data_IF_098440949108
#
_entry.id   IF_098440949108
#
_cell.length_a   1.000
_cell.length_b   1.000
_cell.length_c   1.000
_cell.angle_alpha   90.00
_cell.angle_beta   90.00
_cell.angle_gamma   90.00
#
_symmetry.space_group_name_H-M   'P 1'
#
loop_
_entity.id
_entity.type
_entity.pdbx_description
1 polymer ?
#
# COMPACT_ATOMS: atom_id res chain seq x y z
N UNK A 1 5.29 -14.26 -5.81
CA UNK A 1 4.05 -15.21 -5.21
C UNK A 1 3.60 -16.74 -6.18
N UNK A 2 4.20 -17.59 -6.13
CA UNK A 2 3.96 -18.60 -7.43
C UNK A 2 2.95 -19.47 -7.44
N UNK A 3 1.82 -19.11 -5.76
CA UNK A 3 0.74 -20.04 -5.28
C UNK A 3 -0.55 -19.48 -6.17
N UNK A 4 -0.90 -18.30 -6.57
CA UNK A 4 -1.94 -17.39 -6.85
C UNK A 4 -1.94 -17.42 -8.54
N UNK A 5 -0.66 -17.46 -9.15
CA UNK A 5 -0.60 -17.57 -10.36
C UNK A 5 -0.56 -19.37 -11.37
N UNK A 6 -0.62 -20.51 -10.14
CA UNK A 6 -1.08 -21.56 -10.79
C UNK A 6 -2.42 -22.02 -10.15
N UNK A 7 -3.45 -21.00 -10.48
CA UNK A 7 -4.63 -21.15 -9.66
C UNK A 7 -5.65 -21.83 -8.02
N UNK A 8 -4.22 -22.52 -7.86
CA UNK A 8 -4.38 -23.07 -5.91
C UNK A 8 -4.59 -22.38 -5.14
N UNK A 9 -5.11 -21.04 -5.55
CA UNK A 9 -5.62 -20.24 -4.15
C UNK A 9 -6.52 -19.16 -5.01
N UNK A 10 -7.73 -19.33 -3.89
CA UNK A 10 -8.38 -17.83 -4.79
C UNK A 10 -7.86 -16.93 -3.93
N UNK A 11 -9.13 -15.07 -4.82
CA UNK A 11 -8.50 -14.07 -3.84
C UNK A 11 -8.93 -14.03 -2.42
N UNK A 12 -9.72 -14.57 -2.16
CA UNK A 12 -10.60 -14.74 -0.87
C UNK A 12 -9.04 -15.90 0.18
N UNK A 13 -8.64 -16.22 -0.26
CA UNK A 13 -7.61 -17.35 0.43
C UNK A 13 -6.28 -16.61 0.62
N UNK A 14 -5.83 -15.35 -0.14
CA UNK A 14 -4.97 -14.44 0.21
C UNK A 14 -4.74 -13.54 1.17
N UNK A 15 -6.58 -13.00 1.65
CA UNK A 15 -7.11 -11.85 2.50
C UNK A 15 -5.66 -12.22 3.89
N UNK A 16 -4.98 -11.84 4.65
CA UNK A 16 -4.45 -12.11 5.71
C UNK A 16 -5.52 -12.42 6.91
N UNK A 17 -6.42 -11.48 7.00
CA UNK A 17 -7.65 -10.80 7.60
C UNK A 17 -8.88 -11.79 6.99
N UNK A 18 -9.72 -11.46 7.96
CA UNK A 18 -11.05 -11.83 7.65
C UNK A 18 -12.44 -10.58 7.50
N UNK A 19 -12.78 -9.98 6.91
CA UNK A 19 -13.05 -8.29 6.68
C UNK A 19 -14.27 -8.25 8.06
N UNK A 20 -14.24 -8.92 8.59
CA UNK A 20 -14.60 -8.29 10.29
C UNK A 20 -13.88 -8.33 11.21
N UNK A 21 -12.94 -8.85 11.16
CA UNK A 21 -11.33 -8.26 11.88
C UNK A 21 -11.12 -7.31 12.02
N UNK A 22 -10.75 -6.05 11.06
CA UNK A 22 -11.01 -4.71 11.35
C UNK A 22 -11.95 -3.92 12.54
N UNK A 23 -13.06 -4.29 12.40
CA UNK A 23 -14.10 -3.43 13.03
C UNK A 23 -13.89 -4.28 14.78
N UNK A 24 -13.92 -5.30 14.74
CA UNK A 24 -13.91 -5.88 15.95
C UNK A 24 -12.24 -5.67 16.82
N UNK A 25 -11.11 -5.30 16.37
CA UNK A 25 -10.01 -4.24 16.60
C UNK A 25 -10.12 -2.73 16.60
N UNK A 26 -10.98 -2.24 16.38
CA UNK A 26 -11.67 -0.36 16.03
C UNK A 26 -10.04 0.06 15.22
N UNK A 27 -9.88 -0.85 14.40
CA UNK A 27 -9.31 -0.10 13.29
C UNK A 27 -9.93 0.00 12.27
N UNK A 28 -9.93 1.12 11.75
CA UNK A 28 -10.66 2.30 10.70
C UNK A 28 -9.47 1.85 9.54
N UNK A 29 -10.09 1.53 8.52
CA UNK A 29 -9.53 1.17 6.74
C UNK A 29 -10.18 2.47 6.13
N UNK A 30 -8.88 3.29 5.88
CA UNK A 30 -8.92 4.38 4.95
C UNK A 30 -8.30 4.34 3.35
N UNK A 31 -9.01 4.03 2.57
CA UNK A 31 -8.40 3.99 1.35
C UNK A 31 -8.19 5.13 0.36
N UNK A 32 -6.77 5.69 0.64
CA UNK A 32 -6.18 7.20 0.23
C UNK A 32 -4.80 6.68 0.63
N UNK A 33 -3.89 8.01 0.23
CA UNK A 33 -2.59 7.55 -0.21
C UNK A 33 -2.17 9.27 0.70
N UNK A 34 -1.43 8.96 1.41
CA UNK A 34 -1.04 10.25 2.62
C UNK A 34 0.19 10.87 1.35
N UNK A 35 0.47 11.75 1.21
CA UNK A 35 1.21 13.20 0.09
C UNK A 35 1.93 14.29 1.57
N UNK A 36 1.56 14.53 2.12
CA UNK A 36 2.54 14.99 2.80
C UNK A 36 1.90 14.64 4.48
N UNK A 37 3.03 14.85 5.35
CA UNK A 37 2.74 15.07 6.82
C UNK A 37 3.60 16.16 7.54
N UNK A 38 2.84 16.96 8.22
CA UNK A 38 3.21 18.49 8.72
C UNK A 38 3.57 18.01 10.30
N UNK A 39 4.56 18.51 10.59
CA UNK A 39 5.11 18.66 11.96
C UNK A 39 4.14 19.79 12.31
N UNK A 40 3.30 19.91 13.40
CA UNK A 40 2.72 21.09 13.99
C UNK A 40 3.34 21.29 14.69
N UNK A 41 3.16 22.31 15.00
CA UNK A 41 3.70 22.78 16.83
C UNK A 41 2.99 22.92 17.92
N UNK A 42 2.60 21.71 17.86
CA UNK A 42 1.81 20.84 18.88
C UNK A 42 2.32 19.43 19.53
N UNK A 43 1.35 19.05 19.90
CA UNK A 43 1.82 17.66 20.50
C UNK A 43 0.79 16.07 19.49
N UNK A 44 0.24 17.05 18.40
CA UNK A 44 -0.18 15.66 17.60
C UNK A 44 0.71 16.11 15.78
N UNK A 45 0.67 15.03 15.08
CA UNK A 45 1.04 15.51 13.74
C UNK A 45 0.00 15.32 12.76
N UNK A 46 -0.48 16.27 11.61
CA UNK A 46 -0.89 16.38 11.19
C UNK A 46 -0.54 15.74 9.66
N UNK A 47 -1.29 14.13 9.09
CA UNK A 47 -0.78 13.67 7.38
C UNK A 47 -2.08 14.32 6.50
N UNK A 48 -2.01 14.41 5.68
CA UNK A 48 -2.85 15.16 4.25
C UNK A 48 -3.02 14.09 3.52
N UNK A 49 -3.99 14.05 3.51
CA UNK A 49 -4.06 13.10 2.13
C UNK A 49 -4.35 13.27 0.75
N UNK A 50 -4.66 12.70 -0.42
CA UNK A 50 -4.69 12.34 -1.93
C UNK A 50 -6.28 12.92 -1.87
N UNK A 51 -7.18 12.96 -1.09
CA UNK A 51 -8.24 13.63 -1.47
C UNK A 51 -8.59 14.75 -0.82
N UNK A 52 -7.32 15.58 -0.53
CA UNK A 52 -6.97 16.93 0.59
C UNK A 52 -7.75 16.81 2.01
N UNK A 53 -8.10 15.74 2.50
CA UNK A 53 -8.67 15.75 4.02
C UNK A 53 -7.03 15.61 4.69
N UNK A 54 -7.62 15.89 5.96
CA UNK A 54 -6.30 15.75 6.66
C UNK A 54 -6.65 15.18 8.44
N UNK A 55 -5.64 14.58 8.64
CA UNK A 55 -5.57 12.99 9.91
C UNK A 55 -4.73 13.73 11.08
N UNK A 56 -5.17 13.97 12.04
CA UNK A 56 -4.04 14.05 13.30
C UNK A 56 -3.90 12.99 13.85
N UNK A 57 -2.88 12.99 14.69
CA UNK A 57 -2.47 11.67 14.99
C UNK A 57 -1.14 11.64 15.91
N UNK A 58 -0.94 11.15 17.08
CA UNK A 58 -0.53 11.62 18.03
C UNK A 58 0.82 10.14 17.70
N UNK A 59 0.66 9.10 17.41
CA UNK A 59 1.94 8.36 16.88
C UNK A 59 1.62 8.10 14.96
N UNK A 60 2.78 8.25 14.54
CA UNK A 60 2.46 7.55 12.97
C UNK A 60 3.54 6.58 12.63
N UNK A 61 2.76 5.62 12.48
CA UNK A 61 3.52 4.46 11.99
C UNK A 61 3.74 4.42 9.83
N UNK A 62 4.96 4.14 9.95
CA UNK A 62 5.27 4.06 8.24
C UNK A 62 5.69 2.52 7.67
N UNK A 63 4.44 2.28 7.10
CA UNK A 63 4.55 0.88 7.04
C UNK A 63 4.06 0.67 5.14
N UNK A 64 4.75 2.01 4.46
CA UNK A 64 4.65 1.98 2.91
C UNK A 64 5.08 1.16 1.83
N UNK A 65 6.19 0.33 2.74
CA UNK A 65 7.30 -0.71 2.14
C UNK A 65 8.28 0.09 1.34
N UNK A 66 8.48 -0.61 0.01
CA UNK A 66 10.13 -0.01 -0.84
C UNK A 66 9.39 0.51 -2.20
N UNK A 67 9.76 1.41 -2.89
CA UNK A 67 9.61 1.41 -4.28
C UNK A 67 10.93 0.55 -4.38
N UNK A 68 11.24 -0.43 -5.79
CA UNK A 68 12.15 -1.22 -6.40
C UNK A 68 12.58 0.09 -7.47
N UNK A 69 14.38 0.22 -7.12
CA UNK A 69 14.94 0.69 -8.07
C UNK A 69 14.92 0.06 -8.96
N UNK A 70 14.45 0.74 -10.11
CA UNK A 70 14.64 0.61 -12.07
C UNK A 70 16.31 1.03 -11.74
N UNK A 71 16.63 -0.51 -12.07
CA UNK A 71 17.94 -0.26 -13.09
C UNK A 71 17.30 -0.07 -14.46
N UNK A 72 17.87 1.24 -15.01
CA UNK A 72 17.85 1.60 -16.25
C UNK A 72 18.72 0.77 -17.45
N UNK A 73 18.04 -0.61 -17.97
CA UNK A 73 18.40 -1.09 -18.89
C UNK A 73 17.08 -0.63 -19.66
N UNK A 74 17.77 -0.08 -21.10
CA UNK A 74 17.36 0.41 -22.69
C UNK A 74 16.16 0.08 -23.11
N UNK A 75 16.15 -1.68 -23.09
CA UNK A 75 14.94 -2.12 -23.39
C UNK A 75 13.51 -2.17 -22.49
N UNK A 76 13.71 -1.52 -21.00
CA UNK A 76 12.17 -2.38 -20.44
C UNK A 76 11.35 -0.93 -20.15
N UNK A 77 11.30 0.10 -21.17
CA UNK A 77 10.43 1.18 -21.06
C UNK A 77 9.26 0.99 -22.78
N UNK A 78 9.47 -0.40 -22.81
CA UNK A 78 8.22 -1.17 -23.95
C UNK A 78 7.23 -1.84 -22.57
N UNK A 79 6.00 -0.78 -22.67
CA UNK A 79 5.46 -1.65 -22.34
C UNK A 79 5.09 -3.55 -22.31
N UNK A 80 4.77 -4.12 -21.40
CA UNK A 80 5.09 -5.02 -20.88
C UNK A 80 5.36 -6.16 -21.35
N UNK A 81 6.87 -6.75 -20.24
CA UNK A 81 7.05 -8.18 -20.76
C UNK A 81 5.97 -8.76 -20.71
N UNK A 82 5.50 -9.66 -21.68
CA UNK A 82 5.29 -10.59 -22.05
C UNK A 82 6.40 -12.07 -22.34
N UNK A 83 6.12 -13.08 -21.54
CA UNK A 83 7.03 -14.01 -21.13
C UNK A 83 7.69 -14.31 -22.82
N UNK A 84 9.14 -14.08 -22.25
CA UNK A 84 9.68 -15.29 -23.22
C UNK A 84 9.26 -16.85 -23.80
N UNK A 85 8.87 -16.46 -24.82
CA UNK A 85 8.52 -17.47 -26.04
C UNK A 85 9.33 -17.93 -27.40
N UNK A 86 10.63 -18.22 -26.62
CA UNK A 86 10.88 -18.97 -27.70
C UNK A 86 12.12 -19.61 -27.29
#
# INVERSE_FOLDING_TARGET
MMYVSMGHMTLDQTKPYEDGFWKKNRIELLHDAVTSIGHAEGPFHSVELQSGSSIDADIIIFATGSQPGLVQLAWRTSSGCAGLCE
#
